data_IF_654128143764
#
_entry.id   IF_654128143764
#
_cell.length_a   1.000
_cell.length_b   1.000
_cell.length_c   1.000
_cell.angle_alpha   90.00
_cell.angle_beta   90.00
_cell.angle_gamma   90.00
#
_symmetry.space_group_name_H-M   'P 1'
#
loop_
_entity.id
_entity.type
_entity.pdbx_description
1 polymer ?
#
# COMPACT_ATOMS: atom_id res chain seq x y z
N UNK A 1 -7.43 -3.62 6.92
CA UNK A 1 -6.28 -3.66 6.18
C UNK A 1 -6.09 -5.27 5.30
N UNK A 2 -7.43 -6.17 5.65
CA UNK A 2 -7.04 -7.27 4.75
C UNK A 2 -7.37 -6.87 3.04
N UNK A 3 -7.74 -5.74 2.77
CA UNK A 3 -8.62 -5.52 1.54
C UNK A 3 -7.28 -4.93 0.46
N UNK A 4 -6.37 -4.31 1.05
CA UNK A 4 -5.46 -3.47 0.84
C UNK A 4 -4.18 -4.53 0.75
N UNK A 5 -4.17 -5.44 1.01
CA UNK A 5 -3.17 -6.58 1.52
C UNK A 5 -3.44 -7.36 0.10
N UNK A 6 -5.00 -7.32 0.26
CA UNK A 6 -5.35 -8.33 -1.02
C UNK A 6 -4.51 -7.60 -2.36
N UNK A 7 -5.02 -5.97 -2.55
CA UNK A 7 -4.92 -5.51 -3.36
C UNK A 7 -2.90 -5.48 -3.66
N UNK A 8 -1.97 -6.00 -3.02
CA UNK A 8 -1.06 -5.68 -3.35
C UNK A 8 -0.69 -7.26 -3.05
N UNK A 9 -1.12 -7.97 -3.24
CA UNK A 9 -1.17 -9.43 -3.81
C UNK A 9 -1.50 -9.35 -5.12
N UNK A 10 -2.19 -8.96 -5.57
CA UNK A 10 -2.66 -8.89 -6.80
C UNK A 10 -1.94 -8.37 -8.18
N UNK A 11 -1.38 -6.92 -7.31
CA UNK A 11 -0.13 -6.22 -8.39
C UNK A 11 0.85 -6.92 -8.47
N UNK A 12 1.27 -7.64 -7.36
CA UNK A 12 3.16 -8.38 -7.65
C UNK A 12 2.55 -9.51 -8.45
N UNK A 13 1.03 -10.19 -8.36
CA UNK A 13 0.95 -11.39 -9.20
C UNK A 13 1.10 -10.89 -10.75
N UNK A 14 0.17 -9.72 -10.99
CA UNK A 14 0.22 -8.73 -12.27
C UNK A 14 1.67 -8.29 -12.64
N UNK A 15 2.55 -8.19 -12.04
CA UNK A 15 3.76 -7.28 -12.72
C UNK A 15 4.01 -6.60 -12.34
N UNK A 16 3.08 -5.71 -12.07
CA UNK A 16 3.32 -4.30 -11.74
C UNK A 16 4.23 -3.74 -10.92
N UNK A 17 5.00 -2.69 -11.43
CA UNK A 17 6.72 -2.26 -10.95
C UNK A 17 5.78 -1.69 -9.54
N UNK A 18 6.58 -2.09 -8.08
CA UNK A 18 5.94 -1.31 -7.64
C UNK A 18 7.00 -0.92 -6.77
N UNK A 19 6.81 0.65 -6.14
CA UNK A 19 7.97 1.52 -5.70
C UNK A 19 7.54 0.98 -4.24
N UNK A 20 9.14 1.11 -3.99
CA UNK A 20 9.35 0.57 -2.61
C UNK A 20 10.08 1.81 -1.78
N UNK A 21 8.98 2.54 -0.98
CA UNK A 21 9.04 3.77 -0.13
C UNK A 21 10.06 3.44 1.30
N UNK A 22 11.02 3.14 1.21
CA UNK A 22 12.11 2.86 2.26
C UNK A 22 11.27 4.26 3.76
N UNK A 23 11.29 4.03 4.43
CA UNK A 23 11.62 4.27 6.13
C UNK A 23 10.46 5.34 6.47
N UNK A 24 9.77 6.53 5.50
CA UNK A 24 9.42 7.01 5.81
C UNK A 24 7.65 6.69 5.65
N UNK A 25 7.02 6.02 4.50
CA UNK A 25 5.57 5.81 4.40
C UNK A 25 5.79 4.62 3.60
N UNK A 26 6.27 3.43 4.09
CA UNK A 26 6.96 2.13 3.61
C UNK A 26 5.50 1.32 4.15
N UNK A 27 5.07 0.14 3.38
CA UNK A 27 4.04 -0.62 2.72
C UNK A 27 3.33 -1.19 4.53
N UNK A 28 4.62 -1.02 5.46
CA UNK A 28 4.65 -1.98 6.49
C UNK A 28 5.38 -1.69 7.26
N UNK A 29 5.63 -0.65 8.09
CA UNK A 29 6.60 -0.07 9.19
C UNK A 29 6.18 -0.68 10.39
N UNK A 30 6.73 -1.80 10.84
CA UNK A 30 6.53 -2.41 12.10
C UNK A 30 5.74 -1.25 13.43
N UNK A 31 3.90 -1.62 13.33
CA UNK A 31 3.55 -0.93 14.01
C UNK A 31 2.73 0.33 13.73
N UNK A 32 2.96 0.63 12.54
CA UNK A 32 2.39 1.40 11.62
C UNK A 32 0.65 1.74 11.66
N UNK A 33 0.03 2.61 11.85
CA UNK A 33 -1.47 2.74 12.13
C UNK A 33 -1.84 3.07 10.42
N UNK A 34 -0.65 3.05 9.40
CA UNK A 34 -1.04 3.12 8.14
C UNK A 34 -0.44 2.72 7.26
N UNK A 35 -1.01 2.29 5.89
CA UNK A 35 -0.15 1.12 4.48
C UNK A 35 -0.85 2.11 3.58
N UNK A 36 0.88 2.11 2.89
CA UNK A 36 0.00 2.60 1.14
C UNK A 36 0.93 1.90 0.10
N UNK A 37 0.29 2.16 -0.72
CA UNK A 37 0.90 0.97 -1.91
C UNK A 37 1.33 2.23 -2.94
N UNK A 38 2.87 2.70 -3.45
CA UNK A 38 2.77 3.06 -4.30
C UNK A 38 3.30 2.21 -5.96
N UNK A 39 2.91 2.48 -7.12
CA UNK A 39 3.53 1.86 -7.93
C UNK A 39 3.34 2.46 -9.42
N UNK A 40 4.01 2.12 -10.37
CA UNK A 40 3.58 2.61 -11.95
C UNK A 40 3.10 1.39 -13.08
N UNK A 41 2.19 2.88 -13.56
CA UNK A 41 1.49 1.57 -14.44
C UNK A 41 2.40 1.46 -15.84
N UNK A 42 1.61 0.76 -17.10
CA UNK A 42 2.73 0.65 -17.76
C UNK A 42 2.48 1.93 -18.60
N UNK A 43 1.96 2.56 -18.35
CA UNK A 43 1.79 4.19 -19.29
C UNK A 43 2.42 4.97 -18.08
N UNK A 44 3.55 4.81 -17.64
CA UNK A 44 4.22 5.24 -16.99
C UNK A 44 3.58 6.65 -15.66
N UNK A 45 2.54 6.51 -15.22
CA UNK A 45 1.67 6.93 -14.46
C UNK A 45 2.01 6.29 -12.80
N UNK A 46 2.34 7.33 -11.59
CA UNK A 46 1.93 7.29 -10.28
C UNK A 46 1.55 7.01 -9.67
N UNK A 47 0.90 5.99 -9.69
CA UNK A 47 -0.46 5.19 -8.17
C UNK A 47 -0.13 5.35 -6.90
N UNK A 48 -1.08 5.69 -6.27
CA UNK A 48 -0.88 5.51 -4.58
C UNK A 48 -2.23 5.01 -4.76
N UNK A 49 -2.36 3.72 -3.72
CA UNK A 49 -3.38 3.44 -2.31
C UNK A 49 -3.34 3.36 -1.45
N UNK A 50 -3.42 3.89 -0.41
CA UNK A 50 -3.37 4.13 0.61
C UNK A 50 -4.83 3.71 1.65
N UNK A 51 -4.39 3.12 3.32
CA UNK A 51 -5.73 3.31 4.14
C UNK A 51 -5.34 4.70 4.98
N UNK A 52 -6.06 5.49 4.81
CA UNK A 52 -6.31 6.64 6.12
C UNK A 52 -7.00 6.34 7.12
N UNK A 53 -7.04 7.05 8.60
CA UNK A 53 -7.99 6.49 9.31
C UNK A 53 -8.55 5.72 9.88
N UNK A 54 -7.98 4.42 10.20
CA UNK A 54 -8.50 3.08 10.69
C UNK A 54 -8.86 3.88 11.93
N UNK A 55 -10.48 3.67 11.97
CA UNK A 55 -11.20 4.06 13.28
C UNK A 55 -10.63 2.85 14.03
N UNK A 56 -10.27 3.33 15.14
CA UNK A 56 -9.85 2.47 16.39
C UNK A 56 -11.47 2.46 16.66
N UNK A 57 -11.99 0.87 16.82
CA UNK A 57 -12.95 0.34 17.07
C UNK A 57 -12.97 0.40 19.09
N UNK A 58 -13.61 1.83 19.63
CA UNK A 58 -13.56 2.13 20.84
C UNK A 58 -14.78 1.20 21.16
N UNK A 59 -13.53 -0.51 22.02
CA UNK A 59 -14.49 -1.46 22.70
C UNK A 59 -15.38 -0.90 23.70
#
# INVERSE_FOLDING_TARGET
MSALRAALKQLRAAGVALEDPGDEIGPEGPGSAHMGLWFHDDDGYRWELSVQNVARRRG
#
